data_IF_451889238305
#
_entry.id   IF_451889238305
#
_cell.length_a   1.000
_cell.length_b   1.000
_cell.length_c   1.000
_cell.angle_alpha   90.00
_cell.angle_beta   90.00
_cell.angle_gamma   90.00
#
_symmetry.space_group_name_H-M   'P 1'
#
loop_
_entity.id
_entity.type
_entity.pdbx_description
1 polymer ?
#
# COMPACT_ATOMS: atom_id res chain seq x y z
N UNK A 1 9.40 -5.14 -4.67
CA UNK A 1 8.94 -3.93 -3.84
C UNK A 1 9.82 -3.63 -2.98
N UNK A 2 11.06 -4.31 -2.30
CA UNK A 2 12.02 -4.20 -1.49
C UNK A 2 12.90 -3.75 -2.52
N UNK A 3 13.45 -3.39 -3.86
CA UNK A 3 14.41 -3.37 -4.70
C UNK A 3 15.15 -2.42 -4.69
N UNK A 4 16.32 -1.81 -5.40
CA UNK A 4 16.41 -0.58 -5.67
C UNK A 4 15.98 -0.46 -6.81
N UNK A 5 15.70 -1.12 -7.79
CA UNK A 5 14.97 0.16 -9.05
C UNK A 5 13.37 0.27 -8.28
N UNK A 6 13.03 -0.63 -7.38
CA UNK A 6 11.68 -0.37 -7.57
C UNK A 6 11.72 1.29 -6.36
N UNK A 7 12.74 1.12 -5.49
CA UNK A 7 13.02 2.60 -4.82
C UNK A 7 13.05 3.89 -5.77
N UNK A 8 14.35 3.66 -6.68
CA UNK A 8 14.36 4.50 -7.97
C UNK A 8 13.22 4.84 -8.82
N UNK A 9 12.61 3.86 -8.92
CA UNK A 9 10.84 4.35 -9.82
C UNK A 9 10.17 5.42 -8.67
N UNK A 10 9.89 5.36 -7.59
CA UNK A 10 9.23 5.74 -6.88
C UNK A 10 9.60 7.17 -6.92
N UNK A 11 11.15 7.26 -6.31
CA UNK A 11 11.69 8.61 -6.54
C UNK A 11 11.18 9.42 -7.70
N UNK A 12 11.31 8.81 -9.06
CA UNK A 12 11.22 9.27 -10.14
C UNK A 12 9.51 9.83 -10.41
N UNK A 13 9.15 8.85 -9.77
CA UNK A 13 7.51 9.31 -9.54
C UNK A 13 6.94 10.37 -9.14
N UNK A 14 8.15 10.97 -7.93
CA UNK A 14 7.47 11.59 -6.69
C UNK A 14 8.75 13.06 -7.58
N UNK A 15 9.57 13.10 -7.97
CA UNK A 15 9.90 14.32 -8.72
C UNK A 15 9.45 14.45 -10.09
N UNK A 16 8.91 13.34 -10.99
CA UNK A 16 7.65 14.38 -11.99
C UNK A 16 6.56 14.50 -11.36
N UNK A 17 6.18 14.21 -10.60
CA UNK A 17 4.62 14.93 -9.64
C UNK A 17 4.76 16.55 -9.41
N UNK A 18 6.02 16.64 -8.63
CA UNK A 18 6.66 18.02 -8.22
C UNK A 18 6.90 18.98 -9.47
N UNK A 19 7.19 18.43 -10.21
CA UNK A 19 7.34 19.18 -11.34
C UNK A 19 6.53 19.47 -12.32
N UNK A 20 5.66 18.55 -13.00
CA UNK A 20 4.70 18.25 -13.73
C UNK A 20 3.24 18.88 -13.02
N UNK A 21 3.04 18.65 -11.58
CA UNK A 21 1.88 18.36 -11.36
C UNK A 21 1.17 16.66 -10.65
N UNK A 22 -0.26 16.92 -10.72
CA UNK A 22 -0.60 15.36 -9.88
C UNK A 22 -0.72 14.44 -11.34
N UNK A 23 0.03 13.47 -10.87
CA UNK A 23 -0.35 12.11 -11.33
C UNK A 23 -1.12 10.61 -11.37
N UNK A 24 -1.78 10.37 -12.15
CA UNK A 24 -2.87 9.27 -11.93
C UNK A 24 -2.24 7.85 -12.16
N UNK A 25 -1.64 7.00 -11.51
CA UNK A 25 -1.22 5.37 -11.90
C UNK A 25 -2.68 4.50 -12.10
N UNK A 26 -2.49 4.10 -13.60
CA UNK A 26 -3.22 3.57 -13.39
C UNK A 26 -3.05 1.65 -13.57
N UNK A 27 -3.66 1.27 -13.37
CA UNK A 27 -3.88 -0.25 -13.65
C UNK A 27 -4.57 -0.55 -14.47
N UNK A 28 -4.22 -2.16 -15.48
CA UNK A 28 -4.64 -2.87 -16.17
C UNK A 28 -6.11 -4.12 -15.50
N UNK A 29 -5.38 -4.32 -14.89
CA UNK A 29 -5.77 -5.39 -14.07
C UNK A 29 -7.91 -4.98 -13.28
N UNK A 30 -8.56 -5.55 -13.71
CA UNK A 30 -10.05 -5.57 -13.40
C UNK A 30 -10.04 -5.55 -11.68
N UNK A 31 -9.59 -6.44 -11.15
CA UNK A 31 -9.88 -6.74 -10.20
C UNK A 31 -9.02 -6.29 -8.99
N UNK A 32 -9.52 -4.97 -8.07
CA UNK A 32 -8.70 -4.27 -7.14
C UNK A 32 -7.55 -4.88 -6.11
N UNK A 33 -8.04 -6.04 -5.64
CA UNK A 33 -7.26 -6.90 -5.07
C UNK A 33 -6.27 -7.60 -5.21
N UNK A 34 -6.51 -8.07 -6.73
CA UNK A 34 -5.25 -8.80 -7.24
C UNK A 34 -4.22 -8.11 -8.41
N UNK A 35 -3.80 -6.36 -8.33
CA UNK A 35 -2.77 -5.66 -8.42
C UNK A 35 -2.22 -5.16 -7.45
N UNK A 36 -1.21 -4.83 -8.04
CA UNK A 36 0.06 -4.31 -6.91
C UNK A 36 -0.08 -2.91 -6.60
N UNK A 37 -1.41 -1.91 -7.56
CA UNK A 37 -1.38 -0.93 -6.80
C UNK A 37 -1.92 -0.26 -5.38
N UNK A 38 -2.33 -0.92 -4.61
CA UNK A 38 -2.30 -0.65 -2.93
C UNK A 38 -1.40 -0.45 -2.42
N UNK A 39 0.21 -1.69 -2.98
CA UNK A 39 1.73 -1.37 -2.37
C UNK A 39 2.25 -0.35 -2.70
N UNK A 40 2.11 -0.09 -4.23
CA UNK A 40 2.29 0.87 -4.54
C UNK A 40 2.41 2.48 -3.53
N UNK A 41 0.72 2.57 -3.43
CA UNK A 41 0.24 3.21 -2.45
C UNK A 41 0.68 3.90 -1.28
N UNK A 42 0.71 2.74 -0.82
CA UNK A 42 1.97 2.20 0.76
C UNK A 42 2.54 3.04 0.54
N UNK A 43 3.44 2.41 -0.17
CA UNK A 43 5.32 3.05 -0.78
C UNK A 43 5.34 4.18 -0.53
N UNK A 44 4.49 5.08 -1.29
CA UNK A 44 3.87 6.33 -1.72
C UNK A 44 3.68 7.24 -0.49
N UNK A 45 2.97 6.96 0.17
CA UNK A 45 2.04 7.16 2.10
C UNK A 45 3.30 7.38 2.59
N UNK A 46 3.91 6.14 3.04
CA UNK A 46 5.10 6.16 3.85
C UNK A 46 6.18 6.94 3.39
N UNK A 47 6.55 7.40 2.08
CA UNK A 47 7.23 8.67 2.39
C UNK A 47 6.51 9.51 1.89
N UNK A 48 5.52 9.96 2.91
CA UNK A 48 4.81 11.32 3.30
C UNK A 48 4.58 12.07 1.76
N UNK A 49 3.98 11.15 0.75
CA UNK A 49 3.44 12.14 -0.60
C UNK A 49 1.66 11.39 -0.65
N UNK A 50 0.92 12.66 -0.38
CA UNK A 50 -0.50 11.96 -0.40
C UNK A 50 -1.25 11.68 -2.05
N UNK A 51 -1.29 10.14 -1.48
CA UNK A 51 -2.02 8.94 -2.37
C UNK A 51 -3.96 9.29 -2.15
N UNK A 52 -4.51 9.14 -3.61
CA UNK A 52 -6.26 9.09 -3.55
C UNK A 52 -6.82 8.01 -4.69
N UNK A 53 -7.30 7.45 -3.89
CA UNK A 53 -8.17 6.66 -5.34
C UNK A 53 -9.21 7.22 -5.76
N UNK A 54 -8.93 7.02 -7.56
CA UNK A 54 -10.06 7.66 -7.92
C UNK A 54 -11.08 6.60 -7.85
N UNK A 55 -12.57 6.68 -7.33
CA UNK A 55 -13.31 5.88 -7.10
C UNK A 55 -14.42 6.27 -8.35
N UNK A 56 -14.79 7.23 -8.78
CA UNK A 56 -15.62 7.97 -9.67
C UNK A 56 -14.66 9.57 -10.10
N UNK A 57 -15.58 10.29 -11.19
CA UNK A 57 -15.25 11.48 -11.64
C UNK A 57 -15.31 12.57 -10.29
N UNK A 58 -16.17 11.94 -9.21
CA UNK A 58 -16.22 12.98 -8.64
C UNK A 58 -15.70 12.57 -7.00
N UNK A 59 -15.71 11.22 -7.17
CA UNK A 59 -15.07 10.95 -5.85
C UNK A 59 -13.59 10.38 -5.53
N UNK A 60 -13.15 11.01 -4.77
CA UNK A 60 -11.87 10.66 -4.56
C UNK A 60 -11.97 10.31 -2.94
N UNK A 61 -10.66 9.06 -2.84
CA UNK A 61 -10.90 8.41 -1.51
C UNK A 61 -9.16 8.26 -0.59
N UNK A 62 -8.83 9.28 -0.01
CA UNK A 62 -7.14 9.17 0.65
C UNK A 62 -6.71 7.93 1.13
N UNK A 63 -5.75 7.16 0.56
CA UNK A 63 -4.89 6.34 0.47
C UNK A 63 -4.73 6.26 2.64
N UNK A 64 -5.17 4.90 3.03
CA UNK A 64 -4.45 4.66 4.15
C UNK A 64 -4.15 2.94 4.33
N UNK A 65 -2.97 3.41 5.18
CA UNK A 65 -2.00 2.66 5.15
C UNK A 65 -2.28 1.17 6.42
N UNK A 66 -2.55 -0.47 5.35
CA UNK A 66 -3.31 -1.11 6.37
C UNK A 66 -2.72 -0.91 7.99
N UNK A 67 -3.24 -1.59 8.73
CA UNK A 67 -3.30 -1.16 10.13
C UNK A 67 -2.14 -2.46 10.80
N UNK A 68 -1.93 -3.67 9.74
CA UNK A 68 -0.50 -4.22 9.97
C UNK A 68 0.37 -4.28 9.42
N UNK A 69 0.36 -3.31 8.64
CA UNK A 69 1.47 -2.74 7.58
C UNK A 69 2.43 -2.10 8.66
N UNK A 70 3.73 -1.88 8.61
CA UNK A 70 5.14 -1.38 9.38
C UNK A 70 5.87 -0.68 8.38
N UNK A 71 5.98 0.71 8.60
CA UNK A 71 6.99 1.60 8.43
C UNK A 71 8.31 1.83 8.91
N UNK A 72 9.63 2.03 8.28
CA UNK A 72 10.83 2.00 8.71
C UNK A 72 11.38 2.79 7.82
N UNK A 73 11.71 3.99 8.08
CA UNK A 73 12.50 5.01 7.26
C UNK A 73 11.65 4.54 5.31
N UNK A 74 10.88 5.12 5.36
CA UNK A 74 10.21 4.99 4.37
C UNK A 74 9.86 3.38 3.69
N UNK A 75 10.32 2.63 3.90
CA UNK A 75 9.99 1.27 3.59
C UNK A 75 8.70 0.60 4.21
N UNK A 76 8.22 0.25 3.92
CA UNK A 76 6.70 -0.64 4.30
C UNK A 76 6.93 -2.35 3.95
N UNK A 77 6.82 -3.10 5.18
CA UNK A 77 6.64 -4.13 5.76
C UNK A 77 5.41 -5.20 5.52
N UNK A 78 5.34 -5.83 5.40
CA UNK A 78 3.88 -6.49 6.12
C UNK A 78 4.38 -7.88 6.80
N UNK A 79 4.75 -7.78 7.97
CA UNK A 79 4.43 -8.90 8.85
C UNK A 79 3.41 -9.88 8.83
N UNK A 80 3.86 -11.66 8.24
CA UNK A 80 2.89 -12.57 8.29
C UNK A 80 1.90 -12.39 9.58
N UNK A 81 0.40 -12.66 9.56
CA UNK A 81 -0.35 -12.92 10.82
C UNK A 81 0.65 -13.87 11.60
N UNK A 82 0.64 -13.93 13.03
CA UNK A 82 1.23 -14.69 14.05
C UNK A 82 0.69 -16.06 14.10
N UNK A 83 0.59 -17.37 13.51
CA UNK A 83 0.29 -18.13 12.89
C UNK A 83 -0.42 -18.47 14.49
N UNK A 84 -1.75 -19.30 14.67
CA UNK A 84 -2.81 -19.12 15.29
C UNK A 84 -2.09 -20.39 15.78
N UNK A 85 -0.85 -20.63 16.66
CA UNK A 85 -0.37 -21.66 17.39
C UNK A 85 -1.08 -22.18 19.07
N UNK A 86 -1.84 -20.72 19.29
CA UNK A 86 -1.96 -21.00 20.57
C UNK A 86 -3.96 -20.73 20.73
N UNK A 87 -4.66 -20.86 20.39
CA UNK A 87 -6.22 -20.91 19.95
C UNK A 87 -6.15 -22.36 20.64
N UNK A 88 -6.04 -22.80 22.07
CA UNK A 88 -6.49 -23.41 22.51
C UNK A 88 -8.10 -23.54 22.92
N UNK A 89 -8.80 -23.75 21.72
CA UNK A 89 -10.14 -23.85 21.98
C UNK A 89 -10.42 -24.66 23.47
N UNK A 90 -11.10 -23.95 24.57
CA UNK A 90 -11.81 -24.92 25.95
C UNK A 90 -12.61 -26.04 24.99
N UNK A 91 -11.99 -26.88 25.35
CA UNK A 91 -12.64 -28.50 25.61
C UNK A 91 -14.52 -27.90 26.14
N UNK A 92 -15.53 -28.03 25.17
CA UNK A 92 -16.97 -27.86 26.07
C UNK A 92 -17.08 -29.53 26.54
N UNK A 93 -16.57 -29.28 28.01
CA UNK A 93 -17.33 -30.30 28.64
C UNK A 93 -18.54 -31.13 28.40
N UNK A 94 -18.80 -32.50 28.33
CA UNK A 94 -19.50 -33.42 28.16
C UNK A 94 -21.12 -32.86 28.27
#
# INVERSE_FOLDING_TARGET
MQTAEFAAALDQLIARAEREGPLALLCAEAVPWRCHRSLIADALTARGVPVFHILSAMRLHPHQLPLFARVRDGRVTYPAAVPDTERTLPERAN
#
